data_IF_143544162247
#
_entry.id   IF_143544162247
#
_cell.length_a   1.000
_cell.length_b   1.000
_cell.length_c   1.000
_cell.angle_alpha   90.00
_cell.angle_beta   90.00
_cell.angle_gamma   90.00
#
_symmetry.space_group_name_H-M   'P 1'
#
loop_
_entity.id
_entity.type
_entity.pdbx_description
1 polymer ?
#
# COMPACT_ATOMS: atom_id res chain seq x y z
N UNK A 1 39.86 -50.34 9.33
CA UNK A 1 38.79 -49.76 9.83
C UNK A 1 38.89 -48.25 10.57
N UNK A 2 38.57 -47.51 9.71
CA UNK A 2 38.56 -46.07 10.69
C UNK A 2 39.15 -44.76 9.85
N UNK A 3 37.33 -45.08 8.85
CA UNK A 3 37.67 -43.51 8.06
C UNK A 3 37.36 -42.38 8.99
N UNK A 4 38.22 -41.50 8.51
CA UNK A 4 38.09 -39.72 8.88
C UNK A 4 37.22 -39.21 7.45
N UNK A 5 36.33 -38.19 8.32
CA UNK A 5 35.26 -37.95 7.71
C UNK A 5 36.00 -36.17 7.72
N UNK A 6 36.38 -35.72 6.38
CA UNK A 6 36.59 -33.73 6.75
C UNK A 6 35.13 -33.67 6.84
N UNK A 7 34.72 -32.63 7.76
CA UNK A 7 33.79 -31.49 7.81
C UNK A 7 34.28 -30.59 6.85
N UNK A 8 34.17 -30.35 5.99
CA UNK A 8 34.03 -29.05 5.08
C UNK A 8 33.01 -27.85 5.55
N UNK A 9 33.58 -26.94 6.39
CA UNK A 9 33.58 -26.07 6.85
C UNK A 9 32.24 -25.25 5.74
N UNK A 10 30.70 -25.60 6.28
CA UNK A 10 30.27 -24.40 5.04
C UNK A 10 30.23 -23.11 5.49
N UNK A 11 30.96 -21.99 4.68
CA UNK A 11 31.37 -20.95 5.21
C UNK A 11 29.69 -19.91 4.62
N UNK A 12 28.88 -19.89 5.43
CA UNK A 12 27.71 -19.37 4.52
C UNK A 12 28.03 -17.42 4.21
N UNK A 13 28.70 -17.48 3.54
CA UNK A 13 29.29 -15.91 2.81
C UNK A 13 27.70 -15.56 2.65
N UNK A 14 26.85 -14.37 3.76
CA UNK A 14 26.13 -13.49 4.27
C UNK A 14 26.48 -12.97 3.13
N UNK A 15 25.56 -12.58 1.90
CA UNK A 15 25.75 -12.03 0.69
C UNK A 15 24.94 -10.43 1.27
N UNK A 16 25.66 -9.52 1.72
CA UNK A 16 25.29 -8.06 2.04
C UNK A 16 24.73 -7.73 1.11
N UNK A 17 23.17 -8.13 0.63
CA UNK A 17 22.70 -7.57 -0.80
C UNK A 17 22.38 -5.79 0.01
N UNK A 18 23.21 -4.88 -0.26
CA UNK A 18 22.95 -3.77 -0.02
C UNK A 18 21.70 -3.35 -1.04
N UNK A 19 20.47 -3.23 0.42
CA UNK A 19 19.00 -2.40 -0.33
C UNK A 19 19.89 -0.99 -0.96
N UNK A 20 20.06 -0.47 -1.62
CA UNK A 20 20.37 0.67 -2.37
C UNK A 20 18.73 1.30 -1.96
N UNK A 21 18.70 1.71 -0.95
CA UNK A 21 17.76 2.65 -0.76
C UNK A 21 17.58 3.78 -1.68
N UNK A 22 17.50 3.78 -3.02
CA UNK A 22 17.13 4.54 -4.04
C UNK A 22 16.13 5.54 -3.46
N UNK A 23 15.67 5.86 -2.24
CA UNK A 23 14.48 6.28 -1.68
C UNK A 23 14.71 7.82 -1.68
N UNK A 24 15.59 8.32 -2.22
CA UNK A 24 15.74 9.82 -2.21
C UNK A 24 15.96 10.39 -3.80
N UNK A 25 15.35 10.34 -4.72
CA UNK A 25 15.17 11.21 -5.83
C UNK A 25 14.35 12.52 -5.16
N UNK A 26 15.76 13.79 -4.94
CA UNK A 26 14.94 14.79 -4.50
C UNK A 26 14.09 15.36 -5.64
N UNK A 27 12.71 15.42 -5.35
CA UNK A 27 11.64 16.00 -6.62
C UNK A 27 12.41 17.43 -6.74
N UNK A 28 12.88 17.92 -7.74
CA UNK A 28 13.19 18.80 -8.68
C UNK A 28 11.81 19.62 -8.59
N UNK A 29 12.07 20.68 -8.02
CA UNK A 29 10.44 21.86 -8.04
C UNK A 29 10.75 22.60 -9.66
N UNK A 30 10.06 21.33 -10.49
CA UNK A 30 9.85 21.70 -12.00
C UNK A 30 8.95 22.92 -11.86
N UNK A 31 9.53 23.92 -12.24
CA UNK A 31 9.15 25.43 -12.86
C UNK A 31 7.76 25.24 -13.10
N UNK A 32 6.64 25.97 -12.40
CA UNK A 32 5.30 26.65 -13.02
C UNK A 32 5.17 26.68 -14.65
N UNK A 33 5.62 26.24 -15.47
CA UNK A 33 5.43 26.50 -16.91
C UNK A 33 3.97 26.64 -17.35
N UNK A 34 3.44 27.59 -17.21
CA UNK A 34 2.50 28.49 -18.13
C UNK A 34 1.30 27.75 -19.16
N UNK A 35 0.21 28.49 -18.86
CA UNK A 35 -1.00 28.05 -19.35
C UNK A 35 -1.09 27.86 -20.81
N UNK A 36 -1.58 26.42 -20.48
CA UNK A 36 -2.14 25.75 -22.43
C UNK A 36 -3.53 25.73 -22.00
N UNK A 37 -4.44 26.47 -22.30
CA UNK A 37 -5.78 26.62 -22.23
C UNK A 37 -6.69 25.79 -23.32
N UNK A 38 -6.04 24.02 -23.40
CA UNK A 38 -6.99 23.26 -24.44
C UNK A 38 -7.60 22.69 -23.10
N UNK A 39 -8.92 23.29 -23.20
CA UNK A 39 -9.90 22.63 -22.83
C UNK A 39 -10.72 21.59 -23.52
N UNK A 40 -9.92 20.54 -23.70
CA UNK A 40 -10.86 19.50 -24.91
C UNK A 40 -11.44 18.52 -23.49
N UNK A 41 -12.63 19.04 -23.32
CA UNK A 41 -13.62 17.90 -22.65
C UNK A 41 -13.13 16.11 -22.78
N UNK A 42 -11.93 15.82 -21.80
CA UNK A 42 -11.91 14.86 -21.79
C UNK A 42 -12.93 13.88 -21.83
N UNK A 43 -13.64 12.94 -22.25
CA UNK A 43 -14.54 12.23 -22.54
C UNK A 43 -15.06 11.85 -20.64
N UNK A 44 -15.98 11.85 -20.61
CA UNK A 44 -16.89 11.16 -19.09
C UNK A 44 -15.60 10.39 -19.12
N UNK A 45 -14.11 9.98 -17.78
CA UNK A 45 -13.74 8.74 -17.43
C UNK A 45 -14.45 7.55 -18.01
N UNK A 46 -14.70 6.82 -18.17
CA UNK A 46 -15.39 5.52 -18.49
C UNK A 46 -14.52 4.59 -17.41
N UNK A 47 -14.97 4.54 -16.00
CA UNK A 47 -14.54 4.71 -14.69
C UNK A 47 -14.98 2.52 -15.28
N UNK A 48 -13.88 1.70 -15.37
CA UNK A 48 -13.69 0.15 -15.48
C UNK A 48 -15.18 0.21 -14.07
N UNK A 49 -15.44 -1.00 -14.28
CA UNK A 49 -16.86 -1.67 -13.68
C UNK A 49 -16.20 -2.83 -12.96
N UNK A 50 -16.68 -2.88 -11.50
CA UNK A 50 -16.05 -3.63 -10.41
C UNK A 50 -15.31 -4.76 -10.84
N UNK A 51 -15.22 -5.61 -11.77
CA UNK A 51 -14.64 -6.35 -12.36
C UNK A 51 -12.98 -6.34 -12.82
N UNK A 52 -13.42 -4.93 -13.68
CA UNK A 52 -12.29 -4.48 -13.76
C UNK A 52 -11.38 -3.66 -13.08
N UNK A 53 -12.12 -2.99 -12.57
CA UNK A 53 -11.12 -2.13 -11.22
C UNK A 53 -10.25 -3.27 -10.18
N UNK A 54 -11.49 -4.79 -10.54
CA UNK A 54 -10.21 -5.23 -9.21
C UNK A 54 -9.20 -6.24 -10.40
N UNK A 55 -9.47 -6.22 -11.55
CA UNK A 55 -8.55 -6.66 -12.21
C UNK A 55 -7.08 -5.77 -12.30
N UNK A 56 -7.79 -4.28 -12.64
CA UNK A 56 -6.47 -3.17 -12.77
C UNK A 56 -5.89 -3.08 -11.34
N UNK A 57 -6.49 -3.06 -10.28
CA UNK A 57 -5.64 -3.32 -9.07
C UNK A 57 -4.72 -4.48 -8.50
N UNK A 58 -4.68 -5.36 -8.81
CA UNK A 58 -4.30 -6.74 -9.09
C UNK A 58 -2.93 -6.48 -9.77
N UNK A 59 -3.09 -6.25 -11.46
CA UNK A 59 -2.60 -6.26 -12.28
C UNK A 59 -1.12 -5.34 -11.96
N UNK A 60 -1.86 -4.03 -11.32
CA UNK A 60 -0.75 -2.71 -10.36
C UNK A 60 0.32 -4.07 -9.62
N UNK A 61 -0.11 -4.83 -8.59
CA UNK A 61 0.78 -5.46 -7.79
C UNK A 61 1.26 -6.69 -8.08
N UNK A 62 1.15 -7.14 -9.18
CA UNK A 62 1.60 -7.86 -10.16
C UNK A 62 2.63 -7.78 -11.05
N UNK A 63 2.32 -6.04 -11.59
CA UNK A 63 3.59 -5.27 -12.69
C UNK A 63 4.73 -4.74 -11.26
N UNK A 64 4.47 -4.43 -10.14
CA UNK A 64 5.32 -3.87 -8.74
C UNK A 64 6.36 -5.05 -8.81
N UNK A 65 5.85 -6.70 -8.24
CA UNK A 65 6.46 -7.78 -8.00
C UNK A 65 7.03 -8.39 -9.02
N UNK A 66 6.83 -8.25 -10.72
CA UNK A 66 7.36 -9.04 -11.51
C UNK A 66 8.78 -9.25 -11.65
N UNK A 67 9.79 -7.80 -11.13
CA UNK A 67 11.24 -7.47 -11.17
C UNK A 67 11.95 -8.42 -10.47
N UNK A 68 11.07 -8.65 -8.79
CA UNK A 68 11.41 -8.61 -7.47
C UNK A 68 12.16 -10.39 -6.98
N UNK A 69 12.71 -9.68 -6.34
CA UNK A 69 13.33 -10.97 -5.35
C UNK A 69 11.84 -11.88 -4.83
N UNK A 70 12.15 -13.02 -4.34
CA UNK A 70 10.89 -14.12 -3.95
C UNK A 70 10.41 -13.36 -2.79
N UNK A 71 11.46 -13.10 -1.42
CA UNK A 71 11.16 -12.29 -0.27
C UNK A 71 10.06 -10.68 -0.34
N UNK A 72 10.67 -10.36 -1.98
CA UNK A 72 9.89 -8.47 -1.88
C UNK A 72 8.88 -9.23 -2.32
N UNK A 73 8.76 -10.08 -3.61
CA UNK A 73 7.64 -10.32 -4.13
C UNK A 73 6.22 -10.65 -3.15
N UNK A 74 6.56 -11.81 -1.90
CA UNK A 74 5.81 -12.03 -1.12
C UNK A 74 5.31 -10.90 0.20
N UNK A 75 6.27 -9.74 0.43
CA UNK A 75 6.33 -8.77 1.37
C UNK A 75 4.93 -7.80 0.20
N UNK A 76 5.10 -7.84 -0.88
CA UNK A 76 4.18 -6.89 -1.69
C UNK A 76 2.82 -8.10 -1.72
N UNK A 77 2.40 -9.16 -2.05
CA UNK A 77 1.90 -9.63 -1.99
C UNK A 77 0.73 -9.20 -0.43
N UNK A 78 1.53 -9.14 0.68
CA UNK A 78 1.06 -8.71 1.81
C UNK A 78 0.02 -7.26 1.95
N UNK A 79 0.90 -6.74 1.25
CA UNK A 79 0.37 -5.30 1.20
C UNK A 79 -0.82 -5.34 0.64
N UNK A 80 -0.83 -6.02 -0.59
CA UNK A 80 -1.88 -6.63 -1.66
C UNK A 80 -3.75 -7.18 -0.72
N UNK A 81 -2.97 -8.03 -0.06
CA UNK A 81 -3.93 -8.88 1.10
C UNK A 81 -4.31 -7.95 1.61
N UNK A 82 -3.45 -7.32 2.64
CA UNK A 82 -3.82 -6.27 4.09
C UNK A 82 -4.47 -5.29 3.40
N UNK A 83 -4.39 -4.45 2.21
CA UNK A 83 -5.49 -3.65 1.42
C UNK A 83 -6.99 -4.08 1.09
N UNK A 84 -7.02 -5.04 1.04
CA UNK A 84 -8.28 -5.79 0.49
C UNK A 84 -9.26 -6.15 1.84
N UNK A 85 -8.06 -6.74 3.06
CA UNK A 85 -8.90 -6.52 4.51
C UNK A 85 -9.01 -4.86 4.80
N UNK A 86 -8.46 -3.66 4.78
CA UNK A 86 -8.86 -2.76 5.22
C UNK A 86 -9.78 -2.02 4.43
N UNK A 87 -9.75 -2.44 3.00
CA UNK A 87 -11.02 -2.30 2.55
C UNK A 87 -12.50 -2.86 2.73
N UNK A 88 -12.32 -3.94 3.15
CA UNK A 88 -13.30 -5.01 3.36
C UNK A 88 -13.86 -4.66 4.94
N UNK A 89 -13.32 -4.30 5.70
CA UNK A 89 -13.51 -4.17 6.98
C UNK A 89 -13.50 -2.74 8.02
N UNK A 90 -12.70 -1.88 7.49
CA UNK A 90 -13.02 -0.50 8.23
C UNK A 90 -14.13 0.44 7.86
N UNK A 91 -14.46 1.22 8.93
CA UNK A 91 -14.87 2.19 8.73
C UNK A 91 -14.83 3.38 7.66
N UNK A 92 -15.43 3.07 6.73
CA UNK A 92 -15.18 4.42 5.39
C UNK A 92 -15.35 5.43 5.98
N UNK A 93 -16.72 6.01 6.64
CA UNK A 93 -17.58 6.66 7.21
C UNK A 93 -16.74 7.95 6.71
N UNK A 94 -15.40 8.15 7.20
CA UNK A 94 -14.82 9.15 7.63
C UNK A 94 -13.93 10.23 6.31
N UNK A 95 -14.15 9.17 5.75
CA UNK A 95 -13.40 8.91 4.46
C UNK A 95 -13.90 9.76 3.08
N UNK A 96 -15.71 8.61 2.77
CA UNK A 96 -16.29 9.10 2.10
C UNK A 96 -17.75 9.32 2.68
N UNK A 97 -17.73 9.56 3.61
CA UNK A 97 -18.95 10.07 3.88
C UNK A 97 -19.96 8.75 4.55
N UNK A 98 -21.48 9.72 5.19
CA UNK A 98 -21.75 8.25 5.86
C UNK A 98 -22.95 7.57 5.21
N UNK A 99 -23.42 8.09 3.86
CA UNK A 99 -24.16 7.87 2.47
C UNK A 99 -23.88 6.61 1.90
N UNK A 100 -22.44 7.05 1.24
CA UNK A 100 -21.92 5.76 0.57
C UNK A 100 -21.45 4.76 1.66
N UNK A 101 -20.82 5.11 3.36
CA UNK A 101 -20.73 4.22 4.21
C UNK A 101 -21.83 3.42 4.21
N UNK A 102 -22.96 3.71 4.60
CA UNK A 102 -24.12 2.72 4.62
C UNK A 102 -24.15 1.71 3.51
N UNK A 103 -24.34 2.09 1.95
CA UNK A 103 -24.21 1.19 0.86
C UNK A 103 -23.39 0.17 1.19
N UNK A 104 -21.77 -0.07 1.62
CA UNK A 104 -20.53 -0.22 1.63
C UNK A 104 -21.39 -1.96 2.87
N UNK A 105 -22.01 -1.36 4.00
CA UNK A 105 -22.76 -1.74 5.25
C UNK A 105 -23.58 -2.83 4.46
N UNK A 106 -24.58 -2.83 3.49
CA UNK A 106 -25.38 -3.24 2.86
C UNK A 106 -24.66 -4.58 1.92
N UNK A 107 -24.01 -3.81 1.04
CA UNK A 107 -22.97 -5.11 0.25
C UNK A 107 -22.30 -5.76 0.86
N UNK A 108 -21.96 -5.45 2.33
CA UNK A 108 -20.87 -5.98 2.80
C UNK A 108 -21.95 -7.46 3.65
N UNK A 109 -23.17 -6.92 3.90
CA UNK A 109 -24.22 -8.02 4.25
C UNK A 109 -24.26 -9.20 3.08
N UNK A 110 -24.21 -8.88 2.25
CA UNK A 110 -24.73 -9.49 0.78
C UNK A 110 -23.26 -10.44 0.71
N UNK A 111 -22.14 -9.73 0.22
CA UNK A 111 -20.58 -10.22 0.21
C UNK A 111 -19.39 -9.64 0.74
N UNK A 112 -19.10 -9.96 1.43
CA UNK A 112 -17.81 -8.93 2.38
C UNK A 112 -16.40 -9.24 1.51
N UNK A 113 -16.32 -10.01 0.81
CA UNK A 113 -14.74 -9.89 0.57
C UNK A 113 -15.27 -9.25 -0.86
N UNK A 114 -14.38 -8.11 -0.83
CA UNK A 114 -14.39 -7.15 -2.72
C UNK A 114 -15.35 -6.21 -2.65
N UNK A 115 -16.44 -5.94 -1.41
CA UNK A 115 -17.36 -5.02 -1.38
C UNK A 115 -16.75 -3.84 -1.95
N UNK A 116 -15.82 -3.25 -1.34
CA UNK A 116 -15.68 -1.84 -1.33
C UNK A 116 -15.64 -1.74 -3.20
N UNK A 117 -14.68 -2.77 -3.61
CA UNK A 117 -13.91 -2.15 -5.40
C UNK A 117 -15.59 -2.59 -6.17
N UNK A 118 -16.23 -3.56 -5.71
CA UNK A 118 -17.57 -3.84 -6.55
C UNK A 118 -18.56 -2.59 -6.63
N UNK A 119 -18.68 -1.59 -5.13
CA UNK A 119 -19.45 -0.79 -5.54
C UNK A 119 -19.33 0.84 -5.84
N UNK A 120 -17.66 0.83 -4.99
CA UNK A 120 -16.94 1.98 -5.40
C UNK A 120 -16.02 1.99 -6.73
N UNK A 121 -15.50 3.05 -6.97
CA UNK A 121 -14.55 3.60 -8.16
C UNK A 121 -13.26 3.63 -7.26
N UNK A 122 -12.10 4.37 -8.23
CA UNK A 122 -10.80 4.53 -7.48
C UNK A 122 -10.73 5.65 -6.69
N UNK A 123 -12.20 6.88 -7.10
CA UNK A 123 -11.96 8.05 -6.48
C UNK A 123 -11.98 7.91 -4.62
N UNK A 124 -12.87 6.79 -4.35
CA UNK A 124 -13.12 6.34 -3.37
C UNK A 124 -11.82 5.92 -2.39
N UNK A 125 -11.15 4.75 -3.14
CA UNK A 125 -9.88 4.35 -3.03
C UNK A 125 -9.08 5.20 -2.42
N UNK A 126 -8.92 6.36 -3.41
CA UNK A 126 -7.47 7.56 -3.03
C UNK A 126 -8.14 8.05 -1.73
N UNK A 127 -9.28 8.14 -1.10
CA UNK A 127 -9.63 8.66 0.42
C UNK A 127 -9.54 7.62 1.15
N UNK A 128 -9.55 6.64 0.72
CA UNK A 128 -9.48 5.70 2.40
C UNK A 128 -8.19 5.25 2.09
N UNK A 129 -7.29 5.47 1.01
CA UNK A 129 -5.55 5.57 1.60
C UNK A 129 -5.10 5.88 2.35
N UNK A 130 -5.56 7.08 2.50
CA UNK A 130 -5.10 8.08 3.93
C UNK A 130 -4.95 6.89 4.98
N UNK A 131 -6.72 6.19 5.60
CA UNK A 131 -6.65 5.47 6.56
C UNK A 131 -5.80 4.29 6.84
N UNK A 132 -5.49 4.04 5.42
CA UNK A 132 -4.68 2.42 5.30
C UNK A 132 -3.13 2.82 5.46
N UNK A 133 -2.92 4.27 5.79
CA UNK A 133 -1.47 4.32 6.27
C UNK A 133 -1.35 5.10 7.74
N UNK A 134 -2.56 5.16 8.29
CA UNK A 134 -2.66 5.12 9.79
C UNK A 134 -2.94 3.67 10.53
N UNK A 135 -2.00 3.99 11.90
CA UNK A 135 -2.45 2.32 13.33
C UNK A 135 -3.84 2.33 13.33
N UNK A 136 -4.42 1.40 13.26
CA UNK A 136 -3.71 -0.04 13.30
C UNK A 136 -3.45 -0.54 12.09
N UNK A 137 -3.92 -0.27 10.88
CA UNK A 137 -3.23 -0.66 9.53
C UNK A 137 -1.72 -0.36 9.11
N UNK A 138 -0.84 0.39 9.59
CA UNK A 138 1.05 0.00 9.51
C UNK A 138 1.18 -1.03 10.45
N UNK A 139 1.65 -1.58 9.40
CA UNK A 139 2.35 -3.05 10.08
C UNK A 139 3.78 -2.57 11.63
N UNK A 140 3.53 -3.10 12.29
CA UNK A 140 4.07 -3.42 13.27
C UNK A 140 5.91 -2.95 12.95
N UNK A 141 6.14 -4.18 12.44
CA UNK A 141 7.51 -4.68 11.88
C UNK A 141 7.94 -3.59 10.71
N UNK A 142 9.44 -3.03 11.30
CA UNK A 142 9.41 -1.56 10.32
C UNK A 142 9.57 -1.64 8.59
N UNK A 143 10.33 -2.88 8.23
CA UNK A 143 10.51 -3.36 6.99
C UNK A 143 9.17 -3.19 6.03
N UNK A 144 7.71 -4.46 7.06
CA UNK A 144 6.80 -4.30 6.46
C UNK A 144 6.14 -2.88 6.52
N UNK A 145 6.32 -2.19 7.39
CA UNK A 145 5.82 -0.74 7.26
C UNK A 145 6.46 0.20 6.03
N UNK A 146 7.75 0.15 6.20
CA UNK A 146 8.14 0.65 4.97
C UNK A 146 7.66 0.08 3.10
N UNK A 147 7.60 -0.78 3.48
CA UNK A 147 6.93 -1.80 2.10
C UNK A 147 5.29 -1.28 1.86
N UNK A 148 4.54 -0.97 2.75
CA UNK A 148 3.58 -0.79 2.43
C UNK A 148 3.50 0.73 2.51
N UNK A 149 4.28 1.93 3.27
CA UNK A 149 4.02 2.87 2.63
C UNK A 149 5.02 3.42 1.34
N UNK A 150 6.08 2.58 0.92
CA UNK A 150 6.03 2.36 -0.32
C UNK A 150 5.31 2.39 -1.47
N UNK A 151 4.55 1.21 -1.16
CA UNK A 151 3.42 0.74 -2.40
C UNK A 151 2.33 1.69 -2.57
N UNK A 152 1.95 2.34 -1.54
CA UNK A 152 0.84 3.16 -1.38
C UNK A 152 1.24 4.44 -2.12
N UNK A 153 2.62 4.85 -1.90
CA UNK A 153 2.97 6.20 -2.41
C UNK A 153 3.06 5.82 -4.21
N UNK A 154 3.69 4.35 -4.94
CA UNK A 154 3.34 3.96 -5.87
C UNK A 154 2.13 3.80 -6.72
N UNK A 155 1.29 3.44 -6.15
CA UNK A 155 -0.50 3.40 -6.23
C UNK A 155 -1.17 4.33 -6.28
N UNK A 156 -0.65 5.42 -5.47
CA UNK A 156 -1.49 6.77 -6.33
C UNK A 156 -1.04 7.41 -6.81
N UNK A 157 0.55 7.16 -7.22
CA UNK A 157 0.59 7.88 -8.25
C UNK A 157 0.99 7.18 -9.86
N UNK A 158 0.71 5.92 -9.64
CA UNK A 158 0.05 5.02 -11.14
C UNK A 158 -0.98 5.34 -11.29
N UNK A 159 -2.12 5.12 -9.84
CA UNK A 159 -3.67 6.14 -10.26
C UNK A 159 -3.76 7.16 -10.88
N UNK A 160 -2.88 8.38 -10.32
CA UNK A 160 -2.68 9.38 -11.13
C UNK A 160 -2.48 9.17 -12.45
N UNK A 161 -1.39 8.61 -13.08
CA UNK A 161 -0.85 9.17 -14.43
C UNK A 161 -2.04 7.96 -14.99
N UNK A 162 -2.26 6.92 -14.63
CA UNK A 162 -3.42 6.50 -15.69
C UNK A 162 -4.68 6.64 -15.90
N UNK A 163 -4.83 7.73 -15.11
CA UNK A 163 -6.01 8.62 -15.10
C UNK A 163 -7.43 7.47 -14.27
N UNK A 164 -7.19 6.90 -12.96
CA UNK A 164 -8.24 6.31 -12.89
C UNK A 164 -9.36 6.94 -11.79
N UNK A 165 -9.07 8.13 -11.99
CA UNK A 165 -9.41 9.24 -10.56
C UNK A 165 -9.34 10.22 -11.33
N UNK A 166 -10.91 10.64 -11.06
CA UNK A 166 -10.78 12.16 -11.45
C UNK A 166 -10.19 13.53 -10.82
N UNK A 167 -9.30 13.78 -10.88
CA UNK A 167 -8.33 14.45 -9.90
C UNK A 167 -8.82 16.09 -9.53
N UNK A 168 -9.74 16.42 -10.74
CA UNK A 168 -10.50 17.65 -10.23
C UNK A 168 -11.54 17.29 -8.82
N UNK A 169 -12.04 16.18 -8.71
CA UNK A 169 -13.29 15.98 -7.59
C UNK A 169 -12.39 15.28 -6.28
N UNK A 170 -11.25 14.75 -6.43
CA UNK A 170 -10.89 14.29 -5.45
C UNK A 170 -9.46 14.76 -5.02
N UNK A 171 -9.13 16.14 -5.44
CA UNK A 171 -7.95 16.88 -5.01
C UNK A 171 -7.51 16.79 -3.47
N UNK A 172 -8.45 17.47 -3.02
CA UNK A 172 -8.22 17.19 -1.45
C UNK A 172 -7.65 15.99 -1.07
N UNK A 173 -8.50 14.74 -1.33
CA UNK A 173 -8.06 13.32 -0.81
C UNK A 173 -6.73 13.00 -1.34
N UNK A 174 -6.55 13.28 -2.88
CA UNK A 174 -5.41 12.84 -3.32
C UNK A 174 -3.76 13.64 -2.06
N UNK A 175 -3.89 14.64 -1.47
CA UNK A 175 -2.94 15.88 -1.06
C UNK A 175 -3.26 15.63 0.64
N UNK A 176 -4.23 14.72 1.03
CA UNK A 176 -3.97 14.36 2.27
C UNK A 176 -3.57 13.30 2.32
N UNK A 177 -3.75 12.03 0.76
CA UNK A 177 -2.89 11.11 1.13
C UNK A 177 -1.59 10.96 1.39
N UNK A 178 -0.79 12.29 0.32
CA UNK A 178 0.69 12.25 -0.14
C UNK A 178 1.04 12.71 1.53
N UNK A 179 -0.12 13.74 1.75
CA UNK A 179 0.61 14.10 3.53
C UNK A 179 0.89 12.95 4.61
N UNK A 180 -0.52 12.50 4.67
CA UNK A 180 -0.28 10.62 5.12
C UNK A 180 0.53 9.72 4.75
N UNK A 181 1.20 9.94 3.32
CA UNK A 181 2.66 8.82 3.02
C UNK A 181 3.76 9.61 3.97
N UNK A 182 4.08 10.85 4.03
CA UNK A 182 4.66 11.86 4.08
C UNK A 182 5.11 11.38 5.85
N UNK A 183 4.23 11.37 6.29
CA UNK A 183 4.11 11.57 7.88
C UNK A 183 4.13 10.39 7.90
N UNK A 184 4.08 9.34 7.84
CA UNK A 184 4.28 7.38 7.76
C UNK A 184 5.80 7.29 7.71
N UNK A 185 6.34 7.98 6.65
CA UNK A 185 7.88 7.83 6.48
C UNK A 185 8.60 8.95 7.37
N UNK A 186 8.39 9.74 8.08
CA UNK A 186 8.76 10.22 9.28
C UNK A 186 9.22 9.12 9.87
N UNK A 187 7.90 8.85 11.07
CA UNK A 187 7.29 8.36 11.72
C UNK A 187 8.42 6.89 11.57
N UNK A 188 8.25 6.85 10.49
CA UNK A 188 9.07 5.18 10.28
C UNK A 188 10.56 5.27 10.60
N UNK A 189 11.22 6.13 10.19
CA UNK A 189 12.35 6.78 10.68
C UNK A 189 12.67 6.97 11.96
N UNK A 190 11.64 7.89 12.73
CA UNK A 190 12.01 8.09 14.04
C UNK A 190 11.74 7.38 15.02
N UNK A 191 11.04 6.35 14.84
CA UNK A 191 10.37 5.09 15.58
C UNK A 191 11.91 3.93 15.33
N UNK A 192 12.62 4.38 16.38
CA UNK A 192 13.73 3.23 16.83
C UNK A 192 13.39 2.34 17.42
N UNK A 193 13.40 1.04 16.95
CA UNK A 193 12.67 -0.17 17.49
C UNK A 193 12.49 -0.02 18.67
N UNK A 194 11.73 0.11 19.74
CA UNK A 194 11.97 -0.29 21.37
C UNK A 194 12.11 -1.49 21.60
N UNK A 195 13.39 -1.75 21.92
CA UNK A 195 13.94 -2.98 22.51
C UNK A 195 12.39 -3.88 22.74
N UNK A 196 12.10 -5.00 22.17
CA UNK A 196 11.21 -5.88 22.93
C UNK A 196 11.66 -6.09 24.73
N UNK A 197 11.51 -5.62 25.69
CA UNK A 197 11.38 -5.90 26.84
C UNK A 197 11.48 -6.94 26.59
N UNK A 198 12.02 -8.37 27.06
CA UNK A 198 11.85 -9.82 27.36
C UNK A 198 10.73 -9.74 28.60
N UNK A 199 9.48 -9.75 27.76
CA UNK A 199 8.37 -10.37 28.58
C UNK A 199 8.46 -11.64 28.60
N UNK A 200 9.21 -11.95 29.49
CA UNK A 200 9.33 -12.98 30.56
C UNK A 200 7.81 -13.62 30.28
N UNK A 201 6.89 -14.75 29.53
CA UNK A 201 6.40 -15.55 29.75
C UNK A 201 4.79 -15.45 29.38
N UNK A 202 4.96 -14.12 28.67
CA UNK A 202 3.29 -14.18 27.31
C UNK A 202 3.52 -14.12 26.02
N UNK A 203 3.66 -15.10 25.72
CA UNK A 203 3.09 -15.44 23.87
C UNK A 203 1.91 -14.24 23.94
N UNK A 204 2.10 -12.74 23.36
CA UNK A 204 1.23 -12.32 22.91
C UNK A 204 1.51 -12.80 21.07
N UNK A 205 0.27 -13.76 21.19
CA UNK A 205 0.02 -14.48 19.38
C UNK A 205 -0.02 -12.88 18.85
N UNK A 206 1.15 -12.48 17.88
CA UNK A 206 0.86 -11.75 17.07
C UNK A 206 -0.30 -12.35 16.08
N UNK A 207 -1.29 -11.67 15.95
CA UNK A 207 -2.22 -11.97 14.91
C UNK A 207 -2.21 -12.21 13.34
N UNK A 208 -1.07 -11.99 13.01
CA UNK A 208 -0.47 -11.36 11.66
C UNK A 208 1.09 -12.57 12.09
N UNK A 209 1.39 -13.91 12.47
CA UNK A 209 2.20 -14.64 12.71
C UNK A 209 1.65 -15.75 11.64
N UNK A 210 1.40 -16.04 10.31
CA UNK A 210 1.29 -17.03 9.47
C UNK A 210 2.77 -17.66 8.04
#
# INVERSE_FOLDING_TARGET
MLHRLDRAGSRTESTMIEFHDDWFEPYEDEDEGEDDDHVGVRPAAMHPDGPARVAALAGFFEAEGFSRTPPTRARYARVESRLHEFLDDVDVAPFIGTGPAALLVAERERERAGAFLRIFGFDELVCCLEGFLLDPWLPVHAGERRTQISLAKRLLEHMRLQGWFDQMIVSCAYYDTKNAIERARREAVGRRPVPRARVDGLRLVDPWSW
#
